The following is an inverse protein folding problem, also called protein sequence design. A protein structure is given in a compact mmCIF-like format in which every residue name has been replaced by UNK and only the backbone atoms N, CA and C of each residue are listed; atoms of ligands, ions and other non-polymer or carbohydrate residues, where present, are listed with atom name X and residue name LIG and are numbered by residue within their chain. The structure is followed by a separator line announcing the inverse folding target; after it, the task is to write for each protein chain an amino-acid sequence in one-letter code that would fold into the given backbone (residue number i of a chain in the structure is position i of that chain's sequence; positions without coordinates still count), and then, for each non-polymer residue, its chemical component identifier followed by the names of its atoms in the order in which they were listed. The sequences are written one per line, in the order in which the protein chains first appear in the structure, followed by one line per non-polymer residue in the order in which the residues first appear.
data_IF_048320969547
#
_entry.id   IF_048320969547
#
_cell.length_a   1.000
_cell.length_b   1.000
_cell.length_c   1.000
_cell.angle_alpha   90.00
_cell.angle_beta   90.00
_cell.angle_gamma   90.00
#
_symmetry.space_group_name_H-M   'P 1'
#
loop_
_entity.id
_entity.type
_entity.pdbx_description
1 polymer ?
#
# COMPACT_ATOMS: atom_id res chain seq x y z
N UNK A 1 1.64 17.31 0.51
CA UNK A 1 0.15 18.55 0.32
C UNK A 1 0.84 19.48 1.85
N UNK A 2 0.54 19.13 2.94
CA UNK A 2 0.97 20.07 3.62
C UNK A 2 2.43 20.80 3.45
N UNK A 3 3.35 20.57 3.14
CA UNK A 3 4.29 21.19 2.38
C UNK A 3 4.51 22.36 1.56
N UNK A 4 3.35 21.80 0.82
CA UNK A 4 3.25 22.79 -0.35
C UNK A 4 2.54 24.33 -0.12
N UNK A 5 1.88 24.24 1.22
CA UNK A 5 1.00 25.19 1.92
C UNK A 5 1.88 26.37 2.16
N UNK A 6 3.14 26.06 2.46
CA UNK A 6 4.30 27.11 2.74
C UNK A 6 4.10 27.47 3.90
N UNK A 7 3.19 27.69 4.96
CA UNK A 7 2.89 27.51 6.55
C UNK A 7 3.53 27.28 7.25
N UNK A 8 4.08 27.54 8.53
CA UNK A 8 4.46 27.16 9.51
C UNK A 8 3.38 26.44 10.28
N UNK A 9 3.99 25.62 11.37
CA UNK A 9 3.20 24.58 12.10
C UNK A 9 1.88 25.77 12.82
N UNK A 10 2.48 26.73 13.43
CA UNK A 10 1.88 27.77 14.32
C UNK A 10 0.53 28.57 13.21
N UNK A 11 1.22 28.90 12.17
CA UNK A 11 0.47 29.46 11.02
C UNK A 11 -1.04 28.62 11.08
N UNK A 12 -1.00 27.54 10.87
CA UNK A 12 -1.75 26.18 10.81
C UNK A 12 -2.82 26.45 11.78
N UNK A 13 -2.50 26.16 13.26
CA UNK A 13 -3.00 25.87 14.32
C UNK A 13 -4.00 27.10 14.55
N UNK A 14 -3.47 28.40 13.78
CA UNK A 14 -4.30 29.65 14.25
C UNK A 14 -5.31 29.88 12.75
N UNK A 15 -5.01 29.31 11.68
CA UNK A 15 -6.01 29.47 10.75
C UNK A 15 -6.91 28.20 10.90
N UNK A 16 -6.80 27.47 10.99
CA UNK A 16 -8.12 26.13 10.98
C UNK A 16 -8.49 26.51 12.88
N UNK A 17 -8.19 27.67 13.09
CA UNK A 17 -8.71 27.85 15.17
C UNK A 17 -8.92 26.53 15.66
N UNK A 18 -7.55 25.95 15.68
CA UNK A 18 -7.38 24.30 16.62
C UNK A 18 -8.07 23.37 16.06
N UNK A 19 -8.59 22.96 14.92
CA UNK A 19 -8.81 22.43 14.27
C UNK A 19 -7.61 21.33 14.12
N UNK A 20 -6.32 21.73 13.69
CA UNK A 20 -5.10 21.44 13.92
C UNK A 20 -4.29 21.47 14.10
N UNK A 21 -4.29 21.14 15.41
CA UNK A 21 -3.10 22.24 16.81
C UNK A 21 -1.85 21.81 15.81
N UNK A 22 -1.12 23.11 16.92
CA UNK A 22 0.26 23.32 16.15
C UNK A 22 1.24 21.62 16.76
N UNK A 23 0.83 20.45 17.44
CA UNK A 23 1.89 19.49 17.66
C UNK A 23 1.41 18.27 16.79
N UNK A 24 0.14 18.39 16.29
CA UNK A 24 -0.85 17.54 15.50
C UNK A 24 -0.18 17.90 13.72
N UNK A 25 0.04 19.33 13.53
CA UNK A 25 0.62 19.48 12.14
C UNK A 25 1.99 19.00 12.72
N UNK A 26 3.22 18.82 13.42
CA UNK A 26 4.37 18.60 14.08
C UNK A 26 4.22 17.00 13.60
N UNK A 27 3.47 16.25 14.01
CA UNK A 27 3.26 14.70 13.90
C UNK A 27 3.16 14.33 12.16
N UNK A 28 2.18 15.05 11.63
CA UNK A 28 1.60 14.58 10.44
C UNK A 28 2.66 15.20 9.51
N UNK A 29 3.61 16.15 9.38
CA UNK A 29 4.74 16.44 8.69
C UNK A 29 5.81 15.39 9.05
N UNK A 30 5.90 15.21 10.41
CA UNK A 30 7.28 14.15 11.04
C UNK A 30 6.58 12.68 10.24
N UNK A 31 5.41 12.45 10.09
CA UNK A 31 5.02 10.89 9.37
C UNK A 31 4.79 9.73 11.02
N UNK A 32 4.89 10.88 12.00
CA UNK A 32 4.76 10.02 13.49
C UNK A 32 3.77 9.60 14.14
N UNK A 33 3.33 9.23 15.09
CA UNK A 33 1.75 8.13 15.81
C UNK A 33 1.05 7.97 14.48
N UNK A 34 -0.20 8.12 15.60
CA UNK A 34 -1.29 7.74 14.43
C UNK A 34 -1.64 8.61 13.25
N UNK A 35 -2.41 8.01 11.86
CA UNK A 35 -2.47 8.21 10.55
C UNK A 35 -3.59 9.35 10.99
N UNK A 36 -3.78 10.03 9.58
CA UNK A 36 -4.10 11.44 9.56
C UNK A 36 -6.06 10.72 9.52
N UNK A 37 -6.93 11.66 10.39
CA UNK A 37 -8.22 11.34 10.36
C UNK A 37 -8.55 12.10 9.11
N UNK A 38 -10.16 11.56 8.81
CA UNK A 38 -11.15 12.21 7.77
C UNK A 38 -11.50 13.62 8.01
N UNK A 39 -11.41 14.55 8.88
CA UNK A 39 -11.66 15.78 9.41
C UNK A 39 -10.08 16.21 9.19
N UNK A 40 -9.26 15.86 9.72
CA UNK A 40 -8.07 16.84 9.38
C UNK A 40 -7.61 16.72 7.94
N UNK A 41 -8.01 15.67 6.75
CA UNK A 41 -7.28 15.43 5.55
C UNK A 41 -8.75 16.58 4.77
N UNK A 42 -9.44 16.46 5.48
CA UNK A 42 -10.47 17.55 4.85
C UNK A 42 -9.77 19.34 4.94
N UNK A 43 -9.96 19.39 6.18
CA UNK A 43 -9.23 20.93 6.78
C UNK A 43 -7.77 21.16 6.11
N UNK A 44 -6.98 20.49 6.18
CA UNK A 44 -5.53 20.00 5.02
C UNK A 44 -5.65 20.99 3.35
N UNK A 45 -6.79 19.43 2.85
CA UNK A 45 -7.21 19.74 1.66
C UNK A 45 -7.74 21.29 1.21
N UNK A 46 -8.86 21.69 2.26
CA UNK A 46 -9.22 22.86 1.82
C UNK A 46 -8.46 24.37 1.76
N UNK A 47 -7.24 24.09 3.55
CA UNK A 47 -5.61 24.80 3.29
C UNK A 47 -5.11 25.09 1.89
N UNK A 48 -4.71 24.04 1.53
CA UNK A 48 -4.03 23.96 0.48
C UNK A 48 -4.97 24.12 -1.08
N UNK A 49 -6.22 24.11 -0.89
CA UNK A 49 -6.54 24.82 -1.91
C UNK A 49 -6.65 23.30 -3.06
N UNK A 50 -6.55 22.23 -2.24
CA UNK A 50 -7.12 21.27 -3.27
C UNK A 50 -8.25 20.43 -3.66
N UNK A 51 -8.39 19.70 -4.49
CA UNK A 51 -10.08 19.01 -4.39
C UNK A 51 -9.81 17.30 -3.59
N UNK A 52 -10.20 17.59 -2.71
CA UNK A 52 -9.74 16.22 -1.78
C UNK A 52 -10.65 14.84 -2.07
N UNK A 53 -11.23 15.32 -2.58
CA UNK A 53 -11.67 13.88 -3.85
C UNK A 53 -10.68 13.54 -4.59
N UNK A 54 -10.08 14.28 -5.67
CA UNK A 54 -8.96 14.12 -6.45
C UNK A 54 -7.39 13.31 -5.76
N UNK A 55 -7.39 14.30 -4.75
CA UNK A 55 -6.00 13.76 -3.89
C UNK A 55 -6.47 12.19 -3.27
N UNK A 56 -7.66 11.76 -2.87
CA UNK A 56 -7.94 9.98 -2.15
C UNK A 56 -7.52 9.30 -3.63
N UNK A 57 -8.27 10.14 -4.53
CA UNK A 57 -8.38 8.92 -5.81
C UNK A 57 -6.61 8.81 -5.85
N UNK A 58 -5.87 9.81 -5.71
CA UNK A 58 -3.73 10.00 -5.56
C UNK A 58 -3.94 8.95 -4.39
N UNK A 59 -4.22 9.23 -3.55
CA UNK A 59 -4.23 8.29 -2.33
C UNK A 59 -4.03 6.39 -2.64
N UNK A 60 -4.98 6.77 -2.89
CA UNK A 60 -6.08 4.96 -3.64
C UNK A 60 -4.94 4.10 -4.23
N UNK A 61 -4.97 5.21 -5.61
CA UNK A 61 -4.05 4.50 -6.43
C UNK A 61 -3.16 4.24 -6.29
N UNK A 62 -1.79 5.26 -5.46
CA UNK A 62 -0.49 4.84 -4.72
C UNK A 62 -0.72 3.83 -3.67
N UNK A 63 -1.57 3.55 -2.26
CA UNK A 63 -1.83 2.44 -1.72
C UNK A 63 -2.23 1.23 -2.66
N UNK A 64 -2.57 0.96 -3.78
CA UNK A 64 -2.29 0.27 -4.42
C UNK A 64 -1.07 -0.34 -5.41
N UNK A 65 -0.14 0.63 -5.90
CA UNK A 65 0.95 0.37 -6.23
C UNK A 65 1.71 -0.09 -5.40
N UNK A 66 1.71 0.51 -3.83
CA UNK A 66 2.42 -0.13 -3.13
C UNK A 66 2.28 -1.74 -2.62
N UNK A 67 1.01 -2.41 -2.23
CA UNK A 67 0.81 -3.55 -2.36
C UNK A 67 0.67 -4.38 -3.18
N UNK A 68 0.79 -3.88 -4.58
CA UNK A 68 1.07 -4.81 -5.88
C UNK A 68 2.92 -5.01 -5.62
N UNK A 69 4.05 -3.85 -5.32
CA UNK A 69 5.30 -4.14 -5.20
C UNK A 69 5.48 -5.18 -4.38
N UNK A 70 5.06 -4.89 -2.73
CA UNK A 70 5.14 -5.84 -1.45
C UNK A 70 4.75 -7.32 -2.20
N UNK A 71 3.27 -7.66 -3.06
CA UNK A 71 3.57 -8.96 -3.83
C UNK A 71 4.35 -9.11 -4.54
N UNK A 72 5.07 -8.05 -4.95
CA UNK A 72 6.06 -8.52 -6.17
C UNK A 72 7.36 -9.18 -5.47
N UNK A 73 7.92 -8.36 -4.76
CA UNK A 73 8.53 -8.90 -3.55
C UNK A 73 8.67 -9.76 -3.41
N UNK A 74 8.07 -10.55 -2.62
CA UNK A 74 6.87 -11.66 -2.32
C UNK A 74 7.27 -12.84 -3.38
N UNK A 75 6.84 -12.38 -4.28
CA UNK A 75 6.92 -13.59 -5.65
C UNK A 75 8.13 -13.71 -6.02
N UNK A 76 9.10 -12.52 -6.27
CA UNK A 76 10.43 -12.51 -6.22
C UNK A 76 11.11 -13.20 -5.20
N UNK A 77 10.84 -12.94 -4.25
CA UNK A 77 11.75 -13.80 -2.87
C UNK A 77 11.05 -15.46 -3.11
N UNK A 78 9.81 -15.37 -2.94
CA UNK A 78 9.47 -16.75 -3.14
C UNK A 78 10.25 -17.54 -4.81
N UNK A 79 10.74 -16.83 -5.79
CA UNK A 79 10.82 -17.55 -6.87
C UNK A 79 12.48 -17.72 -6.69
N UNK A 80 13.22 -16.94 -6.02
CA UNK A 80 14.64 -17.02 -5.45
C UNK A 80 14.46 -17.72 -4.72
N UNK A 81 13.76 -18.01 -3.63
CA UNK A 81 13.64 -18.96 -2.45
C UNK A 81 13.56 -20.48 -3.17
N UNK A 82 13.05 -20.70 -4.12
CA UNK A 82 12.69 -22.27 -4.93
C UNK A 82 13.33 -22.14 -5.59
N UNK A 83 14.40 -21.12 -6.52
CA UNK A 83 15.48 -21.74 -7.64
C UNK A 83 16.92 -21.78 -6.13
N UNK A 84 16.62 -21.82 -5.23
CA UNK A 84 17.72 -21.08 -4.32
C UNK A 84 17.78 -23.32 -3.85
N UNK A 85 16.36 -23.31 -3.42
CA UNK A 85 16.63 -24.58 -2.74
C UNK A 85 15.08 -25.65 -3.45
N UNK A 86 15.51 -25.92 -4.57
CA UNK A 86 14.30 -26.62 -5.19
C UNK A 86 13.72 -27.82 -4.99
N UNK A 87 14.73 -28.83 -4.13
CA UNK A 87 14.80 -30.06 -3.55
C UNK A 87 13.26 -29.71 -2.10
N UNK A 88 13.34 -28.52 -1.87
CA UNK A 88 12.25 -28.55 -0.83
C UNK A 88 11.20 -27.91 -1.12
N UNK A 89 10.93 -27.79 -2.39
CA UNK A 89 9.51 -27.60 -2.75
C UNK A 89 9.19 -28.06 -4.29
N UNK A 90 9.77 -29.66 -3.99
CA UNK A 90 9.18 -30.69 -4.97
C UNK A 90 8.10 -31.03 -5.00
N UNK A 91 7.33 -30.78 -5.82
CA UNK A 91 6.05 -30.50 -6.39
C UNK A 91 5.13 -32.02 -5.97
N UNK A 92 4.51 -31.96 -5.01
CA UNK A 92 3.52 -33.09 -4.77
C UNK A 92 2.99 -34.12 -6.06
N UNK A 93 3.10 -33.29 -7.37
CA UNK A 93 2.85 -34.37 -8.73
C UNK A 93 3.22 -35.40 -8.85
N UNK A 94 4.36 -35.82 -7.77
CA UNK A 94 5.52 -36.95 -7.81
C UNK A 94 4.94 -38.30 -7.03
N UNK A 95 4.11 -37.65 -6.14
CA UNK A 95 3.72 -38.60 -4.66
C UNK A 95 2.56 -39.25 -5.27
N UNK A 96 1.69 -38.62 -5.77
CA UNK A 96 0.24 -38.87 -6.02
C UNK A 96 0.25 -40.24 -7.14
N UNK A 97 0.07 -42.30 -6.73
CA UNK A 97 -0.10 -43.02 -7.08
C UNK A 97 -1.24 -43.11 -8.68
N UNK A 98 -1.77 -41.95 -8.72
CA UNK A 98 -2.43 -41.89 -9.91
C UNK A 98 -1.85 -40.89 -11.35
N UNK A 99 -1.02 -41.20 -11.48
CA UNK A 99 -0.28 -40.72 -12.48
C UNK A 99 -0.33 -41.37 -13.81
N UNK A 100 -0.85 -42.88 -13.62
CA UNK A 100 -1.52 -43.62 -14.83
C UNK A 100 -3.16 -43.61 -14.88
N UNK A 101 -3.58 -42.55 -14.20
CA UNK A 101 -4.93 -42.48 -14.38
C UNK A 101 -5.65 -41.43 -15.19
N UNK A 102 -4.92 -40.58 -15.14
CA UNK A 102 -4.47 -39.38 -15.86
C UNK A 102 -3.84 -39.43 -17.47
N UNK A 103 -3.39 -40.69 -17.52
CA UNK A 103 -2.41 -40.76 -18.90
C UNK A 103 -3.44 -41.52 -19.82
N UNK A 104 -4.36 -42.23 -19.18
CA UNK A 104 -5.37 -43.25 -20.08
C UNK A 104 -6.41 -42.18 -20.78
N UNK A 105 -6.71 -40.69 -20.31
CA UNK A 105 -8.05 -40.10 -20.52
C UNK A 105 -7.77 -39.21 -22.11
N UNK A 106 -6.27 -39.40 -23.07
CA UNK A 106 -5.76 -38.84 -23.91
C UNK A 106 -6.33 -39.42 -25.19
N UNK A 107 -7.62 -39.75 -25.50
CA UNK A 107 -8.09 -40.61 -26.99
C UNK A 107 -8.52 -39.22 -27.63
N UNK A 108 -7.68 -38.47 -27.87
CA UNK A 108 -7.70 -37.91 -29.46
C UNK A 108 -7.50 -38.22 -30.82
N UNK A 109 -8.64 -38.04 -30.91
CA UNK A 109 -9.16 -38.69 -32.28
C UNK A 109 -8.12 -38.43 -33.53
#
# INVERSE_FOLDING_TARGET
MIDSAGLSNREIDRITDGGLSYGRVRDIRKRTKAPVRLSEFFSLSELCGVDPIAQLKLIREEARRLDKVASAEDVESIADEIASNPEAFDLAADKESDKEAEREGGDGR
#
